data_IF_784394283676
#
_entry.id   IF_784394283676
#
_cell.length_a   1.000
_cell.length_b   1.000
_cell.length_c   1.000
_cell.angle_alpha   90.00
_cell.angle_beta   90.00
_cell.angle_gamma   90.00
#
_symmetry.space_group_name_H-M   'P 1'
#
loop_
_entity.id
_entity.type
_entity.pdbx_description
1 polymer ?
2 non-polymer ?
3 non-polymer ?
4 non-polymer ?
5 water ?
#
# COMPACT_ATOMS: atom_id res chain seq x y z
N UNK A 1 25.23 0.28 8.19
CA UNK A 1 24.61 0.45 6.85
C UNK A 1 25.04 1.77 6.21
N UNK A 2 25.11 1.82 4.87
CA UNK A 2 25.52 3.03 4.14
C UNK A 2 24.40 4.06 4.11
N UNK A 3 24.64 5.20 3.47
CA UNK A 3 23.61 6.24 3.36
C UNK A 3 22.45 5.62 2.61
N UNK A 4 21.23 6.17 2.78
CA UNK A 4 20.05 5.65 2.10
C UNK A 4 20.23 5.46 0.61
N UNK A 5 20.58 6.53 -0.11
CA UNK A 5 20.77 6.46 -1.54
C UNK A 5 21.78 5.41 -1.98
N UNK A 6 22.86 5.25 -1.23
CA UNK A 6 23.85 4.25 -1.62
C UNK A 6 23.34 2.84 -1.36
N UNK A 7 22.55 2.66 -0.31
CA UNK A 7 22.00 1.34 -0.02
C UNK A 7 20.98 0.98 -1.10
N UNK A 8 20.21 1.98 -1.53
CA UNK A 8 19.22 1.74 -2.58
C UNK A 8 19.93 1.26 -3.84
N UNK A 9 21.04 1.92 -4.18
CA UNK A 9 21.79 1.51 -5.37
C UNK A 9 22.34 0.10 -5.21
N UNK A 10 22.87 -0.20 -4.03
CA UNK A 10 23.42 -1.52 -3.76
C UNK A 10 22.31 -2.56 -3.93
N UNK A 11 21.09 -2.21 -3.53
CA UNK A 11 19.98 -3.15 -3.67
C UNK A 11 19.69 -3.48 -5.14
N UNK A 12 19.74 -2.48 -6.02
CA UNK A 12 19.49 -2.76 -7.45
C UNK A 12 20.61 -3.64 -8.00
N UNK A 13 21.83 -3.33 -7.60
CA UNK A 13 22.99 -4.10 -8.05
C UNK A 13 22.83 -5.57 -7.65
N UNK A 14 22.48 -5.80 -6.40
CA UNK A 14 22.31 -7.15 -5.90
C UNK A 14 21.08 -7.89 -6.42
N UNK A 15 19.99 -7.17 -6.67
CA UNK A 15 18.77 -7.79 -7.16
C UNK A 15 18.66 -7.87 -8.68
N UNK A 16 19.45 -7.05 -9.38
CA UNK A 16 19.42 -6.98 -10.84
C UNK A 16 18.06 -6.46 -11.31
N UNK A 17 17.38 -5.71 -10.45
CA UNK A 17 16.09 -5.17 -10.81
C UNK A 17 16.01 -3.70 -10.46
N UNK A 18 14.90 -3.05 -10.79
CA UNK A 18 14.74 -1.64 -10.48
C UNK A 18 14.07 -1.49 -9.12
N UNK A 19 14.52 -0.45 -8.41
CA UNK A 19 13.97 -0.12 -7.11
C UNK A 19 13.43 1.29 -7.26
N UNK A 20 12.27 1.54 -6.67
CA UNK A 20 11.65 2.86 -6.72
C UNK A 20 11.40 3.22 -5.27
N UNK A 21 11.81 4.42 -4.87
CA UNK A 21 11.67 4.80 -3.47
C UNK A 21 11.48 6.28 -3.24
N UNK A 22 10.64 6.60 -2.25
CA UNK A 22 10.41 7.97 -1.84
C UNK A 22 10.32 7.95 -0.31
N UNK A 23 10.92 8.96 0.31
CA UNK A 23 10.88 9.14 1.76
C UNK A 23 10.33 10.56 1.89
N UNK A 24 9.21 10.70 2.59
CA UNK A 24 8.54 11.99 2.68
C UNK A 24 8.01 12.29 4.09
N UNK A 25 8.14 13.54 4.51
CA UNK A 25 7.62 13.98 5.81
C UNK A 25 6.10 13.90 5.69
N UNK A 26 5.45 13.18 6.60
CA UNK A 26 4.01 13.02 6.52
C UNK A 26 3.28 14.34 6.74
N UNK A 27 3.72 15.11 7.72
CA UNK A 27 3.06 16.37 8.04
C UNK A 27 3.17 17.43 6.96
N UNK A 28 4.33 17.58 6.34
CA UNK A 28 4.50 18.63 5.36
C UNK A 28 4.62 18.22 3.90
N UNK A 29 4.99 16.96 3.65
CA UNK A 29 5.18 16.52 2.28
C UNK A 29 6.62 16.74 1.79
N UNK A 30 7.49 17.23 2.67
CA UNK A 30 8.89 17.46 2.28
C UNK A 30 9.51 16.14 1.78
N UNK A 31 10.06 16.15 0.58
CA UNK A 31 10.68 14.93 0.05
C UNK A 31 12.13 14.87 0.52
N UNK A 32 12.50 13.77 1.20
CA UNK A 32 13.87 13.63 1.70
C UNK A 32 14.77 12.84 0.78
N UNK A 33 14.26 11.74 0.26
CA UNK A 33 15.01 10.87 -0.63
C UNK A 33 14.06 10.48 -1.77
N UNK A 34 14.59 10.49 -3.00
CA UNK A 34 13.80 10.13 -4.16
C UNK A 34 14.72 9.36 -5.10
N UNK A 35 14.29 8.18 -5.52
CA UNK A 35 15.07 7.36 -6.44
C UNK A 35 14.06 6.69 -7.36
N UNK A 36 14.18 7.00 -8.66
CA UNK A 36 13.28 6.53 -9.70
C UNK A 36 11.86 6.83 -9.23
N UNK A 37 11.69 7.99 -8.58
CA UNK A 37 10.39 8.36 -8.03
C UNK A 37 9.29 8.64 -9.03
N UNK A 38 9.66 8.92 -10.28
CA UNK A 38 8.67 9.20 -11.30
C UNK A 38 8.55 8.04 -12.29
N UNK A 39 9.17 6.91 -11.97
CA UNK A 39 9.09 5.74 -12.83
C UNK A 39 7.94 4.86 -12.37
N UNK A 40 7.33 4.15 -13.32
CA UNK A 40 6.21 3.26 -13.01
C UNK A 40 6.60 1.92 -12.42
N UNK A 41 5.79 1.46 -11.48
CA UNK A 41 6.00 0.18 -10.81
C UNK A 41 4.64 -0.44 -10.54
N UNK A 42 4.55 -1.78 -10.61
CA UNK A 42 3.25 -2.40 -10.33
C UNK A 42 2.90 -2.14 -8.86
N UNK A 43 1.68 -1.66 -8.60
CA UNK A 43 1.26 -1.39 -7.23
C UNK A 43 1.07 -2.65 -6.41
N UNK A 44 0.76 -3.74 -7.09
CA UNK A 44 0.41 -5.00 -6.46
C UNK A 44 -0.58 -4.74 -5.32
N UNK A 45 -0.52 -5.48 -4.22
CA UNK A 45 -1.52 -5.27 -3.17
C UNK A 45 -1.52 -3.93 -2.44
N UNK A 46 -0.58 -3.05 -2.73
CA UNK A 46 -0.59 -1.76 -2.03
C UNK A 46 -1.79 -0.91 -2.45
N UNK A 47 -2.43 -1.27 -3.57
CA UNK A 47 -3.57 -0.51 -4.05
C UNK A 47 -4.74 -0.57 -3.06
N UNK A 48 -4.74 -1.58 -2.20
CA UNK A 48 -5.82 -1.77 -1.25
C UNK A 48 -6.00 -0.60 -0.27
N UNK A 49 -4.93 0.14 0.01
CA UNK A 49 -5.03 1.31 0.89
C UNK A 49 -5.80 2.42 0.16
N UNK A 50 -5.42 2.68 -1.08
CA UNK A 50 -6.11 3.72 -1.85
C UNK A 50 -7.58 3.33 -2.07
N UNK A 51 -7.82 2.04 -2.27
CA UNK A 51 -9.18 1.53 -2.44
C UNK A 51 -10.05 1.92 -1.24
N UNK A 52 -9.54 1.66 -0.03
CA UNK A 52 -10.30 1.99 1.16
C UNK A 52 -10.39 3.50 1.39
N UNK A 53 -9.47 4.26 0.81
CA UNK A 53 -9.58 5.71 0.95
C UNK A 53 -10.81 6.14 0.14
N UNK A 54 -11.04 5.51 -1.01
CA UNK A 54 -12.21 5.83 -1.85
C UNK A 54 -13.50 5.42 -1.12
N UNK A 55 -13.43 4.28 -0.45
CA UNK A 55 -14.57 3.78 0.32
C UNK A 55 -14.93 4.80 1.40
N UNK A 56 -13.92 5.25 2.14
CA UNK A 56 -14.13 6.20 3.21
C UNK A 56 -14.68 7.53 2.66
N UNK A 57 -14.29 7.89 1.45
CA UNK A 57 -14.79 9.13 0.85
C UNK A 57 -16.29 8.98 0.65
N UNK A 58 -16.72 7.79 0.21
CA UNK A 58 -18.14 7.52 0.00
C UNK A 58 -18.90 7.55 1.34
N UNK A 59 -18.26 7.06 2.39
CA UNK A 59 -18.90 7.07 3.70
C UNK A 59 -19.09 8.51 4.12
N UNK A 60 -18.04 9.33 3.92
CA UNK A 60 -18.09 10.74 4.31
C UNK A 60 -19.21 11.50 3.59
N UNK A 61 -19.43 11.13 2.34
CA UNK A 61 -20.45 11.77 1.51
C UNK A 61 -21.85 11.23 1.82
N UNK A 62 -21.92 10.20 2.65
CA UNK A 62 -23.22 9.63 2.99
C UNK A 62 -23.74 8.64 1.98
N UNK A 63 -22.88 8.18 1.07
CA UNK A 63 -23.27 7.19 0.06
C UNK A 63 -22.86 5.78 0.45
N UNK A 64 -22.27 5.64 1.63
CA UNK A 64 -21.82 4.33 2.11
C UNK A 64 -21.78 4.35 3.63
N UNK A 65 -21.81 3.17 4.24
CA UNK A 65 -21.72 3.06 5.70
C UNK A 65 -20.75 1.93 5.95
N UNK A 66 -19.83 2.12 6.89
CA UNK A 66 -18.87 1.06 7.21
C UNK A 66 -19.64 -0.10 7.85
N UNK A 67 -20.80 0.19 8.43
CA UNK A 67 -21.63 -0.84 9.03
C UNK A 67 -22.38 -1.72 8.02
N UNK A 68 -22.63 -1.20 6.83
CA UNK A 68 -23.41 -1.95 5.85
C UNK A 68 -22.88 -3.35 5.57
N UNK A 69 -23.74 -4.35 5.78
CA UNK A 69 -23.36 -5.75 5.57
C UNK A 69 -23.53 -6.17 4.13
N UNK A 70 -22.46 -6.74 3.57
CA UNK A 70 -22.46 -7.20 2.19
C UNK A 70 -22.47 -8.74 2.19
N UNK A 71 -23.44 -9.30 1.48
CA UNK A 71 -23.54 -10.75 1.38
C UNK A 71 -23.04 -11.15 0.01
N UNK A 72 -22.19 -12.16 -0.02
CA UNK A 72 -21.61 -12.60 -1.27
C UNK A 72 -21.70 -14.12 -1.41
N UNK A 73 -21.32 -14.62 -2.58
CA UNK A 73 -21.38 -16.06 -2.87
C UNK A 73 -20.00 -16.66 -3.05
N UNK A 74 -19.91 -17.98 -2.90
CA UNK A 74 -18.63 -18.67 -3.06
C UNK A 74 -18.06 -18.41 -4.45
N UNK A 75 -18.94 -18.27 -5.42
CA UNK A 75 -18.54 -18.03 -6.81
C UNK A 75 -17.84 -16.67 -6.95
N UNK A 76 -18.08 -15.80 -5.99
CA UNK A 76 -17.48 -14.47 -6.01
C UNK A 76 -16.04 -14.49 -5.53
N UNK A 77 -15.68 -15.55 -4.82
CA UNK A 77 -14.34 -15.63 -4.26
C UNK A 77 -13.20 -15.86 -5.24
N UNK A 78 -12.08 -15.16 -5.01
CA UNK A 78 -10.87 -15.33 -5.82
C UNK A 78 -9.72 -15.81 -4.94
N UNK A 79 -8.59 -16.09 -5.57
CA UNK A 79 -7.40 -16.61 -4.88
C UNK A 79 -7.01 -15.81 -3.63
N UNK A 80 -6.81 -16.52 -2.51
CA UNK A 80 -6.40 -15.92 -1.23
C UNK A 80 -7.44 -15.01 -0.60
N UNK A 81 -8.37 -15.63 0.12
CA UNK A 81 -9.45 -14.95 0.79
C UNK A 81 -9.56 -15.54 2.18
N UNK A 82 -8.50 -15.42 2.99
CA UNK A 82 -8.44 -15.95 4.35
C UNK A 82 -9.61 -15.57 5.24
N UNK A 83 -10.08 -14.34 5.10
CA UNK A 83 -11.17 -13.87 5.92
C UNK A 83 -12.53 -14.05 5.27
N UNK A 84 -12.66 -13.56 4.03
CA UNK A 84 -13.93 -13.63 3.32
C UNK A 84 -14.44 -15.06 3.10
N UNK A 85 -13.55 -16.04 2.95
CA UNK A 85 -14.04 -17.41 2.76
C UNK A 85 -14.74 -17.92 4.01
N UNK A 86 -14.54 -17.24 5.13
CA UNK A 86 -15.17 -17.66 6.39
C UNK A 86 -16.56 -17.09 6.62
N UNK A 87 -17.02 -16.18 5.76
CA UNK A 87 -18.33 -15.56 5.98
C UNK A 87 -19.31 -15.65 4.83
N UNK A 88 -19.36 -16.81 4.18
CA UNK A 88 -20.29 -17.00 3.08
C UNK A 88 -21.71 -17.01 3.61
N UNK A 89 -21.88 -17.45 4.85
CA UNK A 89 -23.21 -17.52 5.44
C UNK A 89 -23.69 -16.23 6.06
N UNK A 90 -22.79 -15.48 6.70
CA UNK A 90 -23.20 -14.26 7.39
C UNK A 90 -22.78 -12.93 6.77
N UNK A 91 -21.93 -12.98 5.77
CA UNK A 91 -21.50 -11.75 5.13
C UNK A 91 -20.50 -10.95 5.96
N UNK A 92 -20.06 -9.83 5.40
CA UNK A 92 -19.11 -8.94 6.08
C UNK A 92 -19.52 -7.48 5.87
N UNK A 93 -19.27 -6.65 6.88
CA UNK A 93 -19.59 -5.26 6.75
C UNK A 93 -18.53 -4.61 5.85
N UNK A 94 -18.86 -3.48 5.27
CA UNK A 94 -17.93 -2.75 4.42
C UNK A 94 -16.64 -2.48 5.22
N UNK A 95 -16.79 -2.06 6.47
CA UNK A 95 -15.62 -1.79 7.30
C UNK A 95 -14.77 -3.03 7.52
N UNK A 96 -15.44 -4.16 7.73
CA UNK A 96 -14.74 -5.43 7.92
C UNK A 96 -14.01 -5.82 6.65
N UNK A 97 -14.63 -5.54 5.51
CA UNK A 97 -14.02 -5.86 4.24
C UNK A 97 -12.72 -5.08 4.10
N UNK A 98 -12.75 -3.78 4.42
CA UNK A 98 -11.54 -2.97 4.35
C UNK A 98 -10.48 -3.49 5.32
N UNK A 99 -10.88 -3.87 6.54
CA UNK A 99 -9.89 -4.39 7.50
C UNK A 99 -9.25 -5.65 6.92
N UNK A 100 -10.06 -6.52 6.32
CA UNK A 100 -9.53 -7.75 5.76
C UNK A 100 -8.64 -7.49 4.55
N UNK A 101 -9.05 -6.55 3.71
CA UNK A 101 -8.26 -6.22 2.52
C UNK A 101 -6.92 -5.64 2.91
N UNK A 102 -6.92 -4.70 3.85
CA UNK A 102 -5.67 -4.05 4.24
C UNK A 102 -4.82 -4.85 5.24
N UNK A 103 -5.42 -5.40 6.28
CA UNK A 103 -4.64 -6.13 7.29
C UNK A 103 -4.31 -7.58 6.99
N UNK A 104 -5.04 -8.19 6.06
CA UNK A 104 -4.78 -9.59 5.71
C UNK A 104 -4.56 -9.77 4.21
N UNK A 105 -4.69 -8.67 3.46
CA UNK A 105 -4.55 -8.64 1.99
C UNK A 105 -5.54 -9.63 1.37
N UNK A 106 -6.73 -9.72 1.95
CA UNK A 106 -7.79 -10.60 1.45
C UNK A 106 -8.21 -10.10 0.07
N UNK A 107 -8.02 -10.92 -0.97
CA UNK A 107 -8.35 -10.48 -2.33
C UNK A 107 -9.82 -10.37 -2.70
N UNK A 108 -10.65 -11.27 -2.19
CA UNK A 108 -12.06 -11.19 -2.50
C UNK A 108 -12.64 -9.98 -1.79
N UNK A 109 -12.17 -9.70 -0.57
CA UNK A 109 -12.65 -8.51 0.14
C UNK A 109 -12.34 -7.28 -0.73
N UNK A 110 -11.14 -7.25 -1.28
CA UNK A 110 -10.75 -6.12 -2.14
C UNK A 110 -11.66 -6.00 -3.36
N UNK A 111 -11.98 -7.13 -3.99
CA UNK A 111 -12.84 -7.08 -5.17
C UNK A 111 -14.25 -6.61 -4.81
N UNK A 112 -14.77 -7.08 -3.69
CA UNK A 112 -16.10 -6.67 -3.27
C UNK A 112 -16.14 -5.15 -3.07
N UNK A 113 -15.08 -4.60 -2.47
CA UNK A 113 -14.98 -3.16 -2.23
C UNK A 113 -14.80 -2.43 -3.56
N UNK A 114 -14.01 -3.04 -4.44
CA UNK A 114 -13.75 -2.43 -5.73
C UNK A 114 -15.07 -2.26 -6.49
N UNK A 115 -15.98 -3.21 -6.36
CA UNK A 115 -17.26 -3.11 -7.04
C UNK A 115 -18.03 -1.89 -6.53
N UNK A 116 -17.99 -1.65 -5.22
CA UNK A 116 -18.73 -0.53 -4.63
C UNK A 116 -18.25 0.85 -5.07
N UNK A 117 -17.03 0.97 -5.56
CA UNK A 117 -16.53 2.27 -5.99
C UNK A 117 -16.48 2.38 -7.52
N UNK A 118 -17.09 1.42 -8.21
CA UNK A 118 -17.11 1.47 -9.67
C UNK A 118 -16.00 0.72 -10.37
N UNK A 119 -15.43 -0.29 -9.71
CA UNK A 119 -14.37 -1.09 -10.28
C UNK A 119 -13.07 -0.33 -10.48
N UNK A 120 -12.10 -0.96 -11.15
CA UNK A 120 -10.80 -0.34 -11.41
C UNK A 120 -10.96 1.06 -12.01
N UNK A 121 -11.87 1.21 -12.96
CA UNK A 121 -12.09 2.52 -13.59
C UNK A 121 -12.57 3.54 -12.57
N UNK A 122 -13.48 3.11 -11.70
CA UNK A 122 -14.00 3.98 -10.68
C UNK A 122 -12.94 4.42 -9.69
N UNK A 123 -12.05 3.50 -9.32
CA UNK A 123 -10.99 3.85 -8.38
C UNK A 123 -10.02 4.81 -9.06
N UNK A 124 -9.76 4.59 -10.33
CA UNK A 124 -8.86 5.47 -11.06
C UNK A 124 -9.48 6.86 -11.15
N UNK A 125 -10.80 6.90 -11.32
CA UNK A 125 -11.47 8.20 -11.39
C UNK A 125 -11.31 8.94 -10.05
N UNK A 126 -11.41 8.20 -8.96
CA UNK A 126 -11.27 8.79 -7.62
C UNK A 126 -9.86 9.36 -7.47
N UNK A 127 -8.86 8.62 -7.95
CA UNK A 127 -7.49 9.08 -7.88
C UNK A 127 -7.36 10.39 -8.64
N UNK A 128 -7.96 10.45 -9.83
CA UNK A 128 -7.89 11.67 -10.63
C UNK A 128 -8.57 12.82 -9.87
N UNK A 129 -9.62 12.51 -9.11
CA UNK A 129 -10.35 13.50 -8.32
C UNK A 129 -9.54 14.08 -7.16
N UNK A 130 -8.56 13.34 -6.64
CA UNK A 130 -7.76 13.89 -5.56
C UNK A 130 -6.42 14.44 -6.06
N UNK A 131 -6.28 14.54 -7.38
CA UNK A 131 -5.06 15.10 -7.92
C UNK A 131 -3.96 14.16 -8.36
N UNK A 132 -4.20 12.86 -8.29
CA UNK A 132 -3.20 11.90 -8.74
C UNK A 132 -3.51 11.61 -10.20
N UNK A 133 -2.68 12.14 -11.11
CA UNK A 133 -2.88 11.96 -12.53
C UNK A 133 -2.02 10.84 -13.11
N UNK A 134 -1.38 10.06 -12.24
CA UNK A 134 -0.49 8.99 -12.68
C UNK A 134 -0.95 7.59 -12.32
N UNK A 135 -1.23 7.36 -11.05
CA UNK A 135 -1.67 6.07 -10.57
C UNK A 135 -2.90 5.56 -11.32
N UNK A 136 -2.91 4.28 -11.64
CA UNK A 136 -4.04 3.70 -12.37
C UNK A 136 -4.29 2.24 -11.99
N UNK A 137 -5.56 1.88 -11.80
CA UNK A 137 -5.89 0.49 -11.54
C UNK A 137 -6.69 0.11 -12.78
N UNK A 138 -6.37 -1.03 -13.38
CA UNK A 138 -7.07 -1.45 -14.60
C UNK A 138 -7.72 -2.81 -14.47
N UNK A 139 -7.22 -3.62 -13.56
CA UNK A 139 -7.71 -4.97 -13.37
C UNK A 139 -8.13 -5.28 -11.94
N UNK A 140 -8.84 -6.38 -11.77
CA UNK A 140 -9.33 -6.82 -10.47
C UNK A 140 -8.28 -7.66 -9.75
N UNK A 141 -8.49 -7.86 -8.45
CA UNK A 141 -7.55 -8.61 -7.63
C UNK A 141 -7.26 -9.96 -8.25
N UNK A 142 -5.97 -10.25 -8.25
CA UNK A 142 -5.31 -11.44 -8.77
C UNK A 142 -4.63 -11.02 -10.07
N UNK A 143 -5.43 -10.70 -11.09
CA UNK A 143 -4.86 -10.30 -12.39
C UNK A 143 -3.96 -9.08 -12.32
N UNK A 144 -4.25 -8.15 -11.41
CA UNK A 144 -3.43 -6.94 -11.30
C UNK A 144 -1.99 -7.18 -10.82
N UNK A 145 -1.66 -8.42 -10.45
CA UNK A 145 -0.31 -8.75 -9.98
C UNK A 145 0.60 -9.34 -11.06
N UNK A 146 0.11 -9.42 -12.29
CA UNK A 146 0.89 -10.01 -13.38
C UNK A 146 2.24 -9.35 -13.64
N UNK A 147 2.31 -8.04 -13.42
CA UNK A 147 3.54 -7.26 -13.60
C UNK A 147 4.33 -7.53 -14.87
N UNK A 148 3.67 -7.45 -16.03
CA UNK A 148 4.38 -7.66 -17.29
C UNK A 148 5.33 -6.50 -17.57
N UNK A 149 6.55 -6.79 -18.04
CA UNK A 149 7.49 -5.71 -18.31
C UNK A 149 6.92 -4.73 -19.33
N UNK A 150 7.08 -3.43 -19.06
CA UNK A 150 6.58 -2.41 -19.96
C UNK A 150 5.07 -2.20 -20.01
N UNK A 151 4.34 -2.94 -19.17
CA UNK A 151 2.88 -2.85 -19.11
C UNK A 151 2.54 -1.75 -18.12
N UNK A 152 1.80 -0.73 -18.56
CA UNK A 152 1.42 0.38 -17.70
C UNK A 152 0.21 0.12 -16.81
N UNK A 153 -0.48 -0.98 -17.04
CA UNK A 153 -1.66 -1.29 -16.24
C UNK A 153 -1.33 -1.53 -14.76
N UNK A 154 -2.23 -1.10 -13.88
CA UNK A 154 -2.07 -1.32 -12.45
C UNK A 154 -0.76 -0.82 -11.84
N UNK A 155 -0.32 0.37 -12.26
CA UNK A 155 0.92 0.92 -11.77
C UNK A 155 0.74 2.27 -11.07
N UNK A 156 1.80 2.68 -10.38
CA UNK A 156 1.86 3.96 -9.72
C UNK A 156 3.33 4.34 -9.83
N UNK A 157 3.71 5.46 -9.23
CA UNK A 157 5.12 5.84 -9.20
C UNK A 157 5.31 6.09 -7.70
N UNK A 158 6.55 5.98 -7.21
CA UNK A 158 6.77 6.21 -5.78
C UNK A 158 6.26 7.59 -5.35
N UNK A 159 6.57 8.60 -6.17
CA UNK A 159 6.15 9.97 -5.86
C UNK A 159 4.64 10.12 -5.84
N UNK A 160 3.95 9.51 -6.80
CA UNK A 160 2.51 9.62 -6.85
C UNK A 160 1.86 8.91 -5.68
N UNK A 161 2.32 7.70 -5.38
CA UNK A 161 1.74 6.94 -4.27
C UNK A 161 1.95 7.67 -2.95
N UNK A 162 3.16 8.19 -2.73
CA UNK A 162 3.45 8.91 -1.49
C UNK A 162 2.54 10.13 -1.34
N UNK A 163 2.42 10.93 -2.40
CA UNK A 163 1.57 12.12 -2.35
C UNK A 163 0.10 11.74 -2.10
N UNK A 164 -0.36 10.67 -2.75
CA UNK A 164 -1.75 10.25 -2.60
C UNK A 164 -2.03 9.76 -1.18
N UNK A 165 -1.09 9.00 -0.61
CA UNK A 165 -1.29 8.50 0.74
C UNK A 165 -1.33 9.68 1.70
N UNK A 166 -0.43 10.65 1.47
CA UNK A 166 -0.41 11.83 2.32
C UNK A 166 -1.75 12.57 2.23
N UNK A 167 -2.28 12.70 1.02
CA UNK A 167 -3.57 13.39 0.84
C UNK A 167 -4.69 12.67 1.59
N UNK A 168 -4.69 11.34 1.52
CA UNK A 168 -5.74 10.60 2.19
C UNK A 168 -5.64 10.65 3.72
N UNK A 169 -4.41 10.61 4.22
CA UNK A 169 -4.17 10.60 5.65
C UNK A 169 -4.18 11.94 6.37
N UNK A 170 -3.87 13.02 5.64
CA UNK A 170 -3.74 14.32 6.31
C UNK A 170 -4.32 15.58 5.67
N UNK A 171 -4.71 15.52 4.40
CA UNK A 171 -5.21 16.74 3.74
C UNK A 171 -6.61 17.19 4.07
N UNK A 172 -7.29 16.45 4.92
CA UNK A 172 -8.66 16.79 5.30
C UNK A 172 -9.61 16.68 4.10
N UNK A 173 -9.24 15.84 3.14
CA UNK A 173 -10.11 15.56 2.00
C UNK A 173 -11.10 14.56 2.59
N UNK A 174 -10.60 13.70 3.49
CA UNK A 174 -11.41 12.72 4.21
C UNK A 174 -11.72 13.37 5.55
N UNK A 175 -12.83 12.96 6.18
CA UNK A 175 -13.21 13.51 7.49
C UNK A 175 -12.15 13.11 8.52
N UNK A 176 -12.16 13.73 9.69
CA UNK A 176 -11.19 13.37 10.70
C UNK A 176 -11.34 11.89 11.07
N UNK A 177 -12.57 11.44 11.25
CA UNK A 177 -12.77 10.04 11.64
C UNK A 177 -12.27 9.09 10.57
N UNK A 178 -12.51 9.41 9.30
CA UNK A 178 -12.06 8.54 8.22
C UNK A 178 -10.54 8.49 8.14
N UNK A 179 -9.87 9.63 8.29
CA UNK A 179 -8.40 9.65 8.24
C UNK A 179 -7.87 8.73 9.35
N UNK A 180 -8.50 8.82 10.51
CA UNK A 180 -8.09 8.01 11.66
C UNK A 180 -8.31 6.53 11.41
N UNK A 181 -9.39 6.21 10.73
CA UNK A 181 -9.71 4.82 10.41
C UNK A 181 -8.71 4.25 9.40
N UNK A 182 -8.38 5.01 8.36
CA UNK A 182 -7.43 4.54 7.34
C UNK A 182 -6.07 4.27 7.98
N UNK A 183 -5.67 5.18 8.88
CA UNK A 183 -4.41 5.03 9.58
C UNK A 183 -4.42 3.78 10.46
N UNK A 184 -5.50 3.58 11.21
CA UNK A 184 -5.58 2.43 12.10
C UNK A 184 -5.51 1.11 11.33
N UNK A 185 -6.15 1.06 10.16
CA UNK A 185 -6.08 -0.17 9.37
C UNK A 185 -4.63 -0.48 8.99
N UNK A 186 -3.87 0.54 8.63
CA UNK A 186 -2.46 0.33 8.29
C UNK A 186 -1.66 -0.08 9.53
N UNK A 187 -1.96 0.54 10.66
CA UNK A 187 -1.29 0.18 11.91
C UNK A 187 -1.58 -1.31 12.23
N UNK A 188 -2.78 -1.77 11.90
CA UNK A 188 -3.19 -3.14 12.20
C UNK A 188 -2.75 -4.24 11.22
N UNK A 189 -1.94 -3.93 10.21
CA UNK A 189 -1.52 -4.96 9.26
C UNK A 189 -1.01 -6.21 9.96
N UNK A 190 -1.57 -7.37 9.63
CA UNK A 190 -1.12 -8.62 10.23
C UNK A 190 -0.11 -9.36 9.34
N UNK A 191 0.00 -8.98 8.08
CA UNK A 191 0.91 -9.68 7.18
C UNK A 191 2.38 -9.36 7.46
N UNK A 192 2.72 -8.08 7.51
CA UNK A 192 4.11 -7.68 7.71
C UNK A 192 4.37 -6.88 8.99
N UNK A 193 3.35 -6.17 9.47
CA UNK A 193 3.50 -5.37 10.67
C UNK A 193 4.23 -6.00 11.85
N UNK A 194 3.71 -7.10 12.40
CA UNK A 194 4.35 -7.76 13.53
C UNK A 194 5.81 -8.12 13.27
N UNK A 195 6.08 -8.66 12.09
CA UNK A 195 7.43 -9.04 11.71
C UNK A 195 8.35 -7.82 11.71
N UNK A 196 7.90 -6.75 11.06
CA UNK A 196 8.70 -5.52 11.01
C UNK A 196 8.98 -4.99 12.42
N UNK A 197 7.99 -5.05 13.31
CA UNK A 197 8.23 -4.58 14.67
C UNK A 197 9.29 -5.42 15.37
N UNK A 198 9.28 -6.73 15.10
CA UNK A 198 10.24 -7.63 15.74
C UNK A 198 11.68 -7.31 15.38
N UNK A 199 11.89 -6.61 14.26
CA UNK A 199 13.25 -6.26 13.86
C UNK A 199 13.54 -4.77 13.96
N UNK A 200 12.55 -3.99 14.41
CA UNK A 200 12.77 -2.55 14.55
C UNK A 200 13.30 -2.23 15.94
N UNK A 201 14.21 -1.25 16.05
CA UNK A 201 14.73 -0.88 17.37
C UNK A 201 13.57 -0.32 18.18
N UNK A 202 13.67 -0.38 19.49
CA UNK A 202 12.63 0.15 20.35
C UNK A 202 12.41 1.62 19.99
N UNK A 203 11.16 2.07 20.05
CA UNK A 203 10.86 3.46 19.76
C UNK A 203 10.43 3.78 18.34
N UNK A 204 10.61 2.86 17.41
CA UNK A 204 10.21 3.11 16.04
C UNK A 204 8.77 2.67 15.72
N UNK A 205 8.00 3.63 15.21
CA UNK A 205 6.59 3.46 14.82
C UNK A 205 6.50 2.80 13.42
N UNK A 206 5.54 1.89 13.23
CA UNK A 206 5.33 1.30 11.91
C UNK A 206 3.84 1.05 11.63
N UNK A 207 3.44 1.39 10.41
CA UNK A 207 2.09 1.18 9.89
C UNK A 207 2.44 0.84 8.44
N UNK A 208 1.73 -0.11 7.83
CA UNK A 208 2.13 -0.49 6.48
C UNK A 208 1.12 -1.32 5.70
N UNK A 209 1.36 -1.40 4.39
CA UNK A 209 0.60 -2.30 3.52
C UNK A 209 1.64 -2.82 2.54
N UNK A 210 1.73 -4.14 2.39
CA UNK A 210 2.72 -4.71 1.47
C UNK A 210 2.02 -5.39 0.30
N UNK A 211 2.81 -5.77 -0.69
CA UNK A 211 2.29 -6.43 -1.88
C UNK A 211 3.40 -7.18 -2.60
N UNK A 212 3.01 -8.10 -3.46
CA UNK A 212 3.97 -8.89 -4.22
C UNK A 212 3.31 -9.39 -5.49
N UNK A 213 4.12 -9.60 -6.52
CA UNK A 213 3.58 -10.05 -7.79
C UNK A 213 4.61 -10.81 -8.60
N UNK A 214 4.31 -11.02 -9.87
CA UNK A 214 5.20 -11.75 -10.77
C UNK A 214 6.47 -10.98 -11.12
N UNK A 215 7.44 -11.69 -11.69
CA UNK A 215 8.69 -11.07 -12.11
C UNK A 215 9.38 -10.29 -10.98
N UNK A 216 9.19 -10.77 -9.76
CA UNK A 216 9.83 -10.16 -8.62
C UNK A 216 9.14 -8.95 -8.04
N UNK A 217 7.99 -8.56 -8.60
CA UNK A 217 7.28 -7.37 -8.10
C UNK A 217 7.07 -7.43 -6.59
N UNK A 218 7.38 -6.32 -5.92
CA UNK A 218 7.23 -6.27 -4.48
C UNK A 218 6.99 -4.83 -4.10
N UNK A 219 6.20 -4.60 -3.07
CA UNK A 219 5.98 -3.22 -2.71
C UNK A 219 5.59 -3.01 -1.27
N UNK A 220 5.90 -1.83 -0.76
CA UNK A 220 5.47 -1.49 0.58
C UNK A 220 5.23 0.00 0.69
N UNK A 221 4.13 0.36 1.33
CA UNK A 221 3.80 1.75 1.59
C UNK A 221 3.73 1.77 3.10
N UNK A 222 4.43 2.70 3.72
CA UNK A 222 4.47 2.69 5.17
C UNK A 222 4.66 4.05 5.79
N UNK A 223 4.38 4.11 7.09
CA UNK A 223 4.58 5.29 7.90
C UNK A 223 5.61 4.79 8.92
N UNK A 224 6.67 5.56 9.10
CA UNK A 224 7.78 5.17 9.95
C UNK A 224 8.35 6.37 10.68
N UNK A 225 8.83 6.14 11.90
CA UNK A 225 9.42 7.23 12.64
C UNK A 225 9.85 6.90 14.04
N UNK A 226 10.86 7.63 14.55
CA UNK A 226 11.36 7.41 15.91
C UNK A 226 10.38 8.08 16.89
N UNK A 227 10.64 7.88 18.19
CA UNK A 227 9.80 8.46 19.23
C UNK A 227 8.35 8.03 19.08
N UNK A 228 8.14 6.83 18.56
CA UNK A 228 6.79 6.29 18.39
C UNK A 228 5.84 7.21 17.65
N UNK A 229 6.36 7.93 16.65
CA UNK A 229 5.56 8.85 15.87
C UNK A 229 5.61 8.48 14.37
N UNK A 230 4.51 8.69 13.67
CA UNK A 230 4.42 8.42 12.23
C UNK A 230 5.00 9.65 11.56
N UNK A 231 6.33 9.75 11.59
CA UNK A 231 6.97 10.94 11.04
C UNK A 231 7.06 11.00 9.53
N UNK A 232 7.35 9.86 8.91
CA UNK A 232 7.52 9.87 7.47
C UNK A 232 6.79 8.76 6.73
N UNK A 233 6.46 9.04 5.48
CA UNK A 233 5.83 8.08 4.61
C UNK A 233 7.01 7.52 3.83
N UNK A 234 7.11 6.20 3.72
CA UNK A 234 8.18 5.58 2.94
C UNK A 234 7.51 4.62 1.97
N UNK A 235 7.77 4.81 0.68
CA UNK A 235 7.19 3.94 -0.34
C UNK A 235 8.35 3.28 -1.09
N UNK A 236 8.35 1.96 -1.17
CA UNK A 236 9.42 1.27 -1.90
C UNK A 236 8.79 0.21 -2.81
N UNK A 237 9.16 0.22 -4.09
CA UNK A 237 8.66 -0.81 -5.00
C UNK A 237 9.87 -1.46 -5.64
N UNK A 238 9.73 -2.74 -5.98
CA UNK A 238 10.80 -3.45 -6.69
C UNK A 238 10.14 -4.07 -7.90
N UNK A 239 10.86 -4.16 -9.02
CA UNK A 239 10.30 -4.80 -10.19
C UNK A 239 11.39 -5.41 -11.05
N UNK A 240 11.01 -6.43 -11.82
CA UNK A 240 11.92 -7.09 -12.73
C UNK A 240 13.23 -7.62 -12.16
N UNK A 241 13.12 -8.35 -11.06
CA UNK A 241 14.28 -8.98 -10.43
C UNK A 241 13.92 -10.45 -10.28
N UNK A 242 14.89 -11.35 -10.54
CA UNK A 242 14.59 -12.78 -10.39
C UNK A 242 14.85 -13.27 -8.98
N UNK A 243 15.17 -12.35 -8.07
CA UNK A 243 15.49 -12.75 -6.70
C UNK A 243 14.40 -13.43 -5.88
N UNK A 244 14.83 -14.28 -4.96
CA UNK A 244 13.91 -14.98 -4.08
C UNK A 244 13.18 -13.93 -3.24
N UNK A 245 11.99 -14.29 -2.75
CA UNK A 245 11.22 -13.39 -1.89
C UNK A 245 12.06 -13.02 -0.67
N UNK A 246 12.78 -13.99 -0.13
CA UNK A 246 13.59 -13.72 1.06
C UNK A 246 14.60 -12.60 0.81
N UNK A 247 15.27 -12.64 -0.33
CA UNK A 247 16.26 -11.61 -0.62
C UNK A 247 15.62 -10.26 -0.93
N UNK A 248 14.46 -10.27 -1.56
CA UNK A 248 13.80 -8.99 -1.85
C UNK A 248 13.39 -8.37 -0.50
N UNK A 249 12.92 -9.21 0.43
CA UNK A 249 12.55 -8.71 1.76
C UNK A 249 13.80 -8.18 2.46
N UNK A 250 14.89 -8.92 2.35
CA UNK A 250 16.13 -8.50 2.99
C UNK A 250 16.61 -7.16 2.46
N UNK A 251 16.51 -6.96 1.15
CA UNK A 251 16.95 -5.71 0.54
C UNK A 251 16.08 -4.55 1.00
N UNK A 252 14.77 -4.76 1.02
CA UNK A 252 13.87 -3.71 1.49
C UNK A 252 14.21 -3.38 2.94
N UNK A 253 14.44 -4.39 3.77
CA UNK A 253 14.80 -4.17 5.17
C UNK A 253 16.11 -3.38 5.24
N UNK A 254 17.05 -3.71 4.35
CA UNK A 254 18.32 -2.99 4.30
C UNK A 254 18.17 -1.50 4.03
N UNK A 255 17.24 -1.15 3.13
CA UNK A 255 17.00 0.25 2.84
C UNK A 255 16.44 0.87 4.13
N UNK A 256 15.58 0.12 4.81
CA UNK A 256 15.01 0.60 6.06
C UNK A 256 16.08 0.85 7.09
N UNK A 257 17.03 -0.06 7.19
CA UNK A 257 18.12 0.06 8.15
C UNK A 257 18.92 1.32 7.86
N UNK A 258 19.16 1.60 6.58
CA UNK A 258 19.91 2.79 6.21
C UNK A 258 19.16 4.05 6.65
N UNK A 259 17.84 4.04 6.48
CA UNK A 259 17.03 5.19 6.89
C UNK A 259 17.16 5.40 8.40
N UNK A 260 17.01 4.31 9.15
CA UNK A 260 17.08 4.34 10.60
C UNK A 260 18.42 4.85 11.11
N UNK A 261 19.51 4.31 10.56
CA UNK A 261 20.85 4.72 10.96
C UNK A 261 21.22 6.16 10.57
N UNK A 262 20.53 6.71 9.59
CA UNK A 262 20.81 8.08 9.14
C UNK A 262 19.50 8.83 8.97
N UNK A 263 18.73 8.89 10.06
CA UNK A 263 17.43 9.51 10.06
C UNK A 263 17.41 11.04 9.97
N UNK A 264 18.34 11.70 10.65
CA UNK A 264 18.39 13.14 10.67
C UNK A 264 18.97 13.79 9.41
N UNK A 265 18.12 14.01 8.41
CA UNK A 265 18.54 14.63 7.17
C UNK A 265 17.57 15.74 6.76
X LIG B 1 -3.03 -14.69 -4.75
X LIG B 1 -1.65 -14.03 -4.65
X LIG B 1 -0.84 -14.63 -3.12
X LIG B 1 -1.63 -13.87 -2.08
X LIG B 1 0.52 -13.99 -3.23
X LIG B 1 -0.79 -14.45 -5.85
X LIG B 1 -1.79 -12.51 -4.56
X LIG B 1 -2.45 -11.92 -5.81
X LIG B 1 -1.84 -11.84 -6.87
X LIG B 1 -3.61 -11.51 -5.76
X LIG B 1 -0.45 -11.92 -4.39
X LIG B 1 -0.33 -10.66 -3.95
X LIG B 1 -1.36 -9.87 -3.47
X LIG B 1 -1.12 -8.52 -3.23
X LIG B 1 -0.01 -8.03 -3.50
X LIG C 1 20.55 -1.18 15.07
X LIG C 1 20.61 -1.58 16.56
X LIG C 1 19.68 -0.70 17.38
X LIG C 1 20.03 0.77 17.18
X LIG C 1 19.98 1.09 15.67
X LIG C 1 20.33 2.41 15.44
X LIG C 1 20.25 -2.97 16.67
X LIG C 1 19.81 -1.12 18.77
X LIG C 1 20.86 0.23 14.93
X LIG C 1 21.71 2.64 15.75
X LIG C 1 19.23 -1.43 14.63
X LIG C 1 19.10 1.61 17.86
X LIG C 1 17.17 -3.13 11.48
X LIG C 1 17.80 -4.14 12.47
X LIG C 1 18.06 -3.35 13.73
X LIG C 1 19.00 -2.20 13.40
X LIG C 1 18.40 -1.28 12.39
X LIG C 1 19.30 -0.12 11.96
X LIG C 1 16.90 -3.79 10.26
X LIG C 1 16.91 -5.22 12.73
X LIG C 1 18.66 -4.22 14.68
X LIG C 1 18.08 -2.03 11.21
X LIG C 1 20.57 -0.65 11.48
X LIG C 1 15.96 -3.05 9.45
X LIG C 1 14.57 -3.58 9.73
X LIG C 1 13.69 -2.73 8.83
X LIG C 1 12.36 -3.43 8.64
X LIG C 1 11.48 -2.76 7.62
X LIG C 1 11.32 -1.29 7.54
X LIG C 1 10.39 -0.79 6.46
X LIG C 1 11.14 -0.65 5.12
X LIG C 1 10.40 0.12 4.00
X LIG C 1 9.17 0.93 4.43
X LIG C 1 9.30 1.48 5.85
X LIG C 1 9.73 0.48 6.92
X LIG D 1 12.85 -8.75 7.86
X LIG D 1 11.66 -7.96 7.41
X LIG D 1 11.38 -7.72 5.97
X LIG D 1 10.13 -6.90 5.66
X LIG D 1 9.00 -7.85 5.21
X LIG D 1 7.83 -7.17 4.45
X LIG D 1 8.23 -6.14 3.41
X LIG D 1 9.30 -5.19 3.92
X LIG D 1 10.48 -5.84 4.66
X LIG E 1 1.02 -11.64 -0.31
X LIG E 1 0.61 -10.89 0.97
X LIG E 1 0.70 -9.09 0.75
X LIG E 1 0.18 -8.40 1.98
X LIG E 1 -0.16 -8.69 -0.42
X LIG E 1 2.12 -8.67 0.50
#
# INVERSE_FOLDING_TARGET
SPQPLEQIKLSESQLSGRVGMIEMDLASGRTLTAWRADERFPMVSTFKVVLCGAVLARVDAGDEQLERKIHYRQQDLVDYSPVSEKHLADGMTVGELCAAAITMSDNSAANLLLATVGGPAGLTAFLRQIGDNVTRLDRWATELNEALPGDARDTTTPASMAATLRKLLTSQRLSARSQRQLLQWMVDDRVAGPLIRSVLPAGWFIADKTGAGERGARGIVALLGPNNKAERIVVIYLRDTPASMAERNQQIAGIGAALIEHWQR
TSL C14 C2 S1 O12 O13 C20 C3 C9 O11 O10 N4 C5 C6 C7 O8
MA4 C1 C2 C3 C4 C5 C6 O2 O3 O5 O6 O1 O4 C10 C20 C30 C40 C50 C60 O10 O20 O30 O50 O60 C11 C21 C31 C41 C51 C61 C12 C22 C32 C42 C52 C62
MA4 C41 C51 C61 C12 C22 C32 C42 C52 C62
ESA C1 C2 S O1 O2 O3
#
